data_IF_534750711018
#
_entry.id   IF_534750711018
#
_cell.length_a   1.000
_cell.length_b   1.000
_cell.length_c   1.000
_cell.angle_alpha   90.00
_cell.angle_beta   90.00
_cell.angle_gamma   90.00
#
_symmetry.space_group_name_H-M   'P 1'
#
loop_
_entity.id
_entity.type
_entity.pdbx_description
1 polymer ?
#
# COMPACT_ATOMS: atom_id res chain seq x y z
N UNK A 1 2.93 1.93 -12.00
CA UNK A 1 3.04 0.89 -10.74
C UNK A 1 2.41 1.10 -9.37
N UNK A 2 1.55 0.22 -9.22
CA UNK A 2 0.40 0.30 -8.06
C UNK A 2 0.67 -0.60 -6.86
N UNK A 3 0.73 0.49 -5.82
CA UNK A 3 1.34 0.23 -4.31
C UNK A 3 -0.18 -0.72 -3.76
N UNK A 4 -0.09 -1.71 -3.46
CA UNK A 4 -1.32 -2.31 -2.77
C UNK A 4 -0.74 -2.75 -1.39
N UNK A 5 -1.81 -2.28 -1.11
CA UNK A 5 -2.28 -2.27 0.80
C UNK A 5 -2.29 -3.39 1.37
N UNK A 6 -2.32 -3.76 2.79
CA UNK A 6 -2.18 -4.73 3.65
C UNK A 6 -3.57 -5.50 3.06
N UNK A 7 -4.87 -5.13 3.33
CA UNK A 7 -5.85 -5.79 3.13
C UNK A 7 -6.62 -6.17 2.09
N UNK A 8 -5.93 -5.73 0.81
CA UNK A 8 -6.11 -5.99 0.13
C UNK A 8 -5.44 -7.45 -0.50
N UNK A 9 -3.51 -7.30 -0.01
CA UNK A 9 -3.36 -8.70 0.07
C UNK A 9 -4.14 -10.11 1.04
N UNK A 10 -4.45 -9.34 2.17
CA UNK A 10 -5.03 -10.52 2.81
C UNK A 10 -6.44 -10.98 2.32
N UNK A 11 -7.13 -9.81 1.72
CA UNK A 11 -8.36 -10.46 0.76
C UNK A 11 -7.97 -11.57 -0.02
N UNK A 12 -6.96 -10.91 -1.27
CA UNK A 12 -6.25 -11.61 -2.15
C UNK A 12 -5.91 -13.24 -1.91
N UNK A 13 -5.08 -13.44 -0.55
CA UNK A 13 -5.03 -14.68 -0.07
C UNK A 13 -5.68 -15.61 0.09
N UNK A 14 -6.87 -14.89 0.19
CA UNK A 14 -8.12 -16.01 1.12
C UNK A 14 -8.79 -16.14 -0.17
N UNK A 15 -8.85 -15.48 -1.26
CA UNK A 15 -10.02 -15.55 -2.54
C UNK A 15 -9.02 -14.73 -3.95
N UNK A 16 -8.92 -15.53 -4.54
CA UNK A 16 -7.95 -14.49 -5.77
C UNK A 16 -8.91 -13.40 -6.33
N UNK A 17 -7.77 -12.20 -6.48
CA UNK A 17 -8.84 -11.04 -7.16
C UNK A 17 -8.29 -10.92 -8.15
N UNK A 18 -8.92 -10.54 -9.22
CA UNK A 18 -9.04 -11.39 -10.95
C UNK A 18 -7.86 -9.55 -10.81
N UNK A 19 -8.03 -8.78 -10.22
CA UNK A 19 -8.09 -7.24 -11.03
C UNK A 19 -6.06 -7.35 -10.51
N UNK A 20 -6.11 -8.22 -9.21
CA UNK A 20 -4.49 -8.41 -8.42
C UNK A 20 -3.44 -9.11 -9.62
N UNK A 21 -4.36 -10.56 -9.92
CA UNK A 21 -3.67 -11.50 -10.57
C UNK A 21 -3.17 -10.59 -12.03
N UNK A 22 -3.83 -10.05 -12.74
CA UNK A 22 -3.48 -9.48 -14.22
C UNK A 22 -2.51 -8.30 -13.46
N UNK A 23 -2.47 -7.50 -12.63
CA UNK A 23 -1.45 -6.59 -12.54
C UNK A 23 -0.27 -7.21 -11.76
N UNK A 24 0.13 -8.29 -11.50
CA UNK A 24 0.52 -9.23 -10.92
C UNK A 24 1.48 -9.98 -12.55
N UNK A 25 1.01 -9.89 -13.07
CA UNK A 25 1.19 -10.58 -14.37
C UNK A 25 1.76 -9.71 -15.50
N UNK A 26 1.11 -8.96 -15.26
CA UNK A 26 1.87 -7.59 -16.27
C UNK A 26 2.54 -6.51 -15.37
N UNK A 27 3.54 -7.34 -14.27
CA UNK A 27 4.65 -6.34 -13.78
C UNK A 27 4.31 -5.07 -12.98
N UNK A 28 2.96 -4.87 -12.90
CA UNK A 28 2.33 -3.71 -12.18
C UNK A 28 2.25 -3.60 -11.20
N UNK A 29 2.00 -4.57 -10.14
CA UNK A 29 1.93 -4.28 -8.52
C UNK A 29 3.26 -4.31 -8.68
N UNK A 30 3.43 -3.62 -6.61
CA UNK A 30 4.33 -3.09 -6.33
C UNK A 30 4.06 -3.63 -4.84
N UNK A 31 5.39 -3.84 -3.75
CA UNK A 31 4.61 -4.05 -2.40
C UNK A 31 5.56 -2.69 -1.61
N UNK A 32 5.45 -2.99 -0.29
CA UNK A 32 6.21 -2.17 0.66
C UNK A 32 6.60 -2.84 1.49
N UNK A 33 7.61 -2.53 2.12
CA UNK A 33 8.29 -3.29 3.42
C UNK A 33 7.62 -3.69 4.46
N UNK A 34 6.86 -1.91 4.88
CA UNK A 34 5.98 -2.33 5.99
C UNK A 34 4.59 -3.01 5.78
N UNK A 35 3.78 -3.46 4.50
CA UNK A 35 3.00 -3.83 4.24
C UNK A 35 3.83 -5.64 4.61
N UNK A 36 4.75 -6.07 3.82
CA UNK A 36 5.55 -7.05 4.30
C UNK A 36 5.36 -7.74 5.70
N UNK A 37 5.63 -6.58 6.26
CA UNK A 37 5.76 -6.59 8.25
C UNK A 37 4.24 -7.08 8.78
N UNK A 38 3.48 -6.36 8.37
CA UNK A 38 2.15 -6.44 8.60
C UNK A 38 1.55 -7.62 8.45
N UNK A 39 2.03 -8.72 6.93
CA UNK A 39 1.52 -9.64 6.56
C UNK A 39 2.62 -10.69 7.39
N UNK A 40 3.57 -10.28 7.57
CA UNK A 40 4.53 -11.39 8.93
C UNK A 40 3.75 -11.52 9.81
N UNK A 41 3.22 -10.55 10.82
CA UNK A 41 2.76 -10.42 11.89
C UNK A 41 1.01 -11.36 11.93
N UNK A 42 0.41 -11.13 10.73
CA UNK A 42 -0.65 -12.27 10.60
C UNK A 42 -0.55 -13.38 10.39
N UNK A 43 -1.84 -14.28 10.55
CA UNK A 43 -1.91 -15.64 10.23
C UNK A 43 -2.08 -15.87 8.47
N UNK A 44 -1.41 -16.16 8.03
CA UNK A 44 -1.15 -16.27 6.46
C UNK A 44 -0.80 -18.19 6.24
N UNK A 45 -1.23 -18.26 5.22
CA UNK A 45 -1.45 -19.64 4.76
C UNK A 45 0.04 -19.70 3.71
N UNK A 46 1.07 -20.54 4.24
CA UNK A 46 2.07 -20.72 3.10
C UNK A 46 2.91 -19.47 3.79
N UNK A 47 3.36 -18.77 5.12
CA UNK A 47 4.06 -17.83 5.20
C UNK A 47 5.29 -17.30 4.67
N UNK A 48 6.30 -18.15 4.59
CA UNK A 48 7.51 -18.27 4.28
C UNK A 48 7.56 -17.74 2.83
N UNK A 49 6.48 -18.56 1.93
CA UNK A 49 6.65 -18.44 0.53
C UNK A 49 6.08 -17.55 0.02
N UNK A 50 4.58 -17.01 0.61
CA UNK A 50 4.21 -15.50 0.56
C UNK A 50 5.05 -14.24 0.78
N UNK A 51 5.38 -14.31 1.81
CA UNK A 51 6.83 -13.37 2.47
C UNK A 51 7.72 -13.65 0.87
N UNK A 52 8.56 -13.93 0.65
CA UNK A 52 9.31 -14.61 -0.34
C UNK A 52 9.25 -13.83 -2.03
N UNK A 53 7.69 -14.18 -1.99
CA UNK A 53 7.05 -14.03 -3.53
C UNK A 53 7.08 -12.45 -3.53
N UNK A 54 6.35 -11.28 -2.62
CA UNK A 54 6.43 -10.21 -1.91
C UNK A 54 7.27 -9.44 -1.84
N UNK A 55 8.04 -10.02 -1.35
CA UNK A 55 9.78 -8.86 -1.19
C UNK A 55 10.56 -9.10 -3.15
N UNK A 56 10.14 -9.77 -3.41
CA UNK A 56 10.67 -9.78 -5.13
C UNK A 56 10.01 -8.81 -6.39
N UNK A 57 8.75 -8.44 -5.28
CA UNK A 57 8.22 -7.24 -6.16
C UNK A 57 9.26 -6.24 -6.28
N UNK A 58 8.70 -5.18 -7.16
CA UNK A 58 9.04 -3.90 -7.15
C UNK A 58 8.87 -3.21 -4.93
N UNK A 59 9.83 -3.05 -4.98
CA UNK A 59 9.78 -2.19 -3.38
C UNK A 59 9.65 -0.58 -3.61
N UNK A 60 8.43 -0.21 -2.93
CA UNK A 60 8.27 1.18 -2.77
C UNK A 60 9.29 1.40 -1.87
N UNK A 61 9.83 2.55 -1.73
CA UNK A 61 10.50 3.50 -0.46
C UNK A 61 9.80 3.51 0.58
N UNK A 62 10.62 3.12 1.59
CA UNK A 62 10.22 3.52 3.00
C UNK A 62 10.46 4.87 3.11
N UNK A 63 9.42 5.72 3.39
CA UNK A 63 9.36 7.25 3.61
C UNK A 63 10.12 7.79 5.08
N UNK A 64 11.06 8.01 5.47
CA UNK A 64 11.88 8.54 7.11
C UNK A 64 10.89 8.95 7.83
N UNK A 65 11.15 8.93 9.20
CA UNK A 65 10.32 9.07 10.40
C UNK A 65 10.49 10.72 10.30
N UNK A 66 11.50 11.84 9.52
CA UNK A 66 10.94 12.81 9.56
C UNK A 66 10.04 13.67 8.26
N UNK A 67 10.54 12.77 7.75
CA UNK A 67 9.78 12.72 6.38
C UNK A 67 7.72 12.83 6.27
N UNK A 68 7.33 11.57 7.40
CA UNK A 68 6.26 10.90 7.97
C UNK A 68 6.20 12.60 8.69
N UNK A 69 6.66 13.22 9.57
CA UNK A 69 6.18 14.16 10.35
C UNK A 69 5.87 15.20 9.62
N UNK A 70 6.90 15.58 8.61
CA UNK A 70 6.24 17.26 7.91
C UNK A 70 5.17 16.46 6.76
N UNK A 71 4.79 15.43 6.29
CA UNK A 71 3.92 14.99 5.35
C UNK A 71 2.65 15.23 6.54
N UNK A 72 2.52 14.75 7.42
CA UNK A 72 1.41 14.33 8.48
C UNK A 72 0.95 16.13 8.97
N UNK A 73 1.79 16.81 9.06
CA UNK A 73 1.96 18.17 9.39
C UNK A 73 1.27 18.90 8.34
N UNK A 74 2.21 19.19 6.88
CA UNK A 74 1.74 19.53 5.76
C UNK A 74 0.17 19.41 5.19
N UNK A 75 0.02 17.90 5.86
CA UNK A 75 -1.45 17.76 4.80
C UNK A 75 -2.46 17.43 6.16
N UNK A 76 -2.17 17.99 7.36
CA UNK A 76 -2.94 17.90 8.01
C UNK A 76 -3.80 16.70 8.50
N UNK A 77 -3.00 16.12 8.28
CA UNK A 77 -3.35 14.36 8.80
C UNK A 77 -3.81 13.51 9.75
N UNK A 78 -2.99 14.77 11.10
CA UNK A 78 -3.79 14.06 12.41
C UNK A 78 -5.40 13.78 12.53
N UNK A 79 -5.51 13.29 13.66
CA UNK A 79 -6.91 13.17 14.52
C UNK A 79 -7.71 12.49 12.74
N UNK A 80 -7.68 11.85 12.41
CA UNK A 80 -8.12 11.32 11.24
C UNK A 80 -8.51 9.71 11.23
N UNK A 81 -7.80 9.19 11.93
CA UNK A 81 -7.67 7.96 12.25
C UNK A 81 -7.10 7.16 11.38
N UNK A 82 -5.72 7.76 10.57
CA UNK A 82 -4.32 7.18 10.04
C UNK A 82 -3.56 6.53 10.94
N UNK A 83 -2.84 5.78 10.79
CA UNK A 83 -2.00 5.01 11.29
C UNK A 83 -1.06 5.68 10.54
N UNK A 84 0.20 5.35 11.22
CA UNK A 84 1.71 4.86 10.53
C UNK A 84 1.76 4.92 9.72
N UNK A 85 1.58 3.37 9.49
CA UNK A 85 1.66 2.76 7.67
C UNK A 85 1.06 3.22 6.90
N UNK A 86 -0.12 3.71 7.15
CA UNK A 86 -0.57 4.36 6.55
C UNK A 86 -0.08 5.33 5.78
N UNK A 87 0.13 6.66 6.25
CA UNK A 87 1.01 7.70 6.41
C UNK A 87 2.38 7.33 5.33
N UNK A 88 3.08 6.37 5.88
CA UNK A 88 4.05 6.01 4.92
C UNK A 88 3.71 5.49 3.75
N UNK A 89 2.71 4.83 3.44
CA UNK A 89 2.29 4.09 1.93
C UNK A 89 1.78 5.58 0.82
N UNK A 90 1.41 6.49 1.82
CA UNK A 90 0.37 7.89 1.19
C UNK A 90 1.94 8.42 0.65
N UNK A 91 2.96 8.73 1.55
CA UNK A 91 4.34 9.38 1.32
C UNK A 91 5.01 8.55 0.32
N UNK A 92 4.88 7.29 0.31
CA UNK A 92 5.46 6.60 -0.82
C UNK A 92 5.12 6.70 -1.99
N UNK A 93 4.08 6.65 -2.16
CA UNK A 93 3.37 6.67 -3.61
C UNK A 93 3.96 8.24 -4.04
N UNK A 94 3.58 8.75 -3.21
CA UNK A 94 4.02 10.40 -4.12
C UNK A 94 5.17 10.75 -4.24
N UNK A 95 6.34 9.72 -3.78
CA UNK A 95 7.82 9.60 -4.20
C UNK A 95 8.04 8.81 -5.72
N UNK A 96 7.07 8.36 -6.16
CA UNK A 96 7.13 7.37 -6.97
C UNK A 96 6.51 7.73 -8.46
N UNK A 97 6.85 8.54 -9.14
CA UNK A 97 6.22 9.37 -10.54
C UNK A 97 5.33 8.05 -11.12
N UNK A 98 4.27 8.56 -11.37
CA UNK A 98 3.51 7.43 -12.05
C UNK A 98 2.74 6.61 -11.33
N UNK A 99 3.07 6.44 -9.93
CA UNK A 99 2.52 5.68 -9.13
C UNK A 99 0.92 5.89 -8.88
N UNK A 100 0.15 4.72 -7.98
CA UNK A 100 -0.96 4.75 -7.66
C UNK A 100 -1.00 3.85 -6.57
N UNK A 101 -2.06 4.45 -5.64
CA UNK A 101 -2.44 3.17 -4.08
C UNK A 101 -3.55 2.54 -4.45
N UNK A 102 -3.37 1.32 -4.36
CA UNK A 102 -4.57 0.65 -4.18
C UNK A 102 -4.77 0.16 -2.54
N UNK A 103 -6.24 1.56 -2.38
CA UNK A 103 -6.17 0.55 -1.13
C UNK A 103 -7.95 0.63 -0.60
N UNK A 104 -8.23 -0.54 -0.01
CA UNK A 104 -9.92 -0.21 0.54
C UNK A 104 -10.56 0.36 1.56
N UNK A 105 -9.69 1.05 2.48
CA UNK A 105 -9.72 2.08 3.50
C UNK A 105 -9.73 2.99 3.05
N UNK A 106 -11.40 3.60 3.88
CA UNK A 106 -12.06 4.71 2.88
C UNK A 106 -11.40 5.84 3.69
N UNK A 107 -10.76 5.59 5.03
CA UNK A 107 -9.88 6.92 5.12
C UNK A 107 -8.33 7.60 4.99
N UNK A 108 -7.88 6.03 4.08
CA UNK A 108 -7.04 6.41 3.22
C UNK A 108 -7.56 7.19 2.37
N UNK A 109 -8.16 6.70 1.60
CA UNK A 109 -8.36 6.95 0.42
C UNK A 109 -8.92 8.68 0.25
N UNK A 110 -9.90 9.29 1.31
CA UNK A 110 -9.74 10.26 1.14
C UNK A 110 -8.60 11.41 1.76
N UNK A 111 -7.59 10.48 2.26
CA UNK A 111 -6.50 11.21 2.50
C UNK A 111 -5.79 11.59 1.11
N UNK A 112 -5.49 10.47 0.47
CA UNK A 112 -4.88 10.60 -1.09
C UNK A 112 -5.65 11.15 -1.82
N UNK A 113 -6.88 11.43 -1.86
CA UNK A 113 -7.73 12.45 -2.76
C UNK A 113 -7.09 13.99 -2.35
N UNK A 114 -7.47 14.50 -0.97
CA UNK A 114 -6.72 15.57 -0.37
C UNK A 114 -5.40 15.79 -0.82
N UNK A 115 -4.14 14.89 -0.67
CA UNK A 115 -2.69 15.28 -0.90
C UNK A 115 -2.54 15.36 -2.35
N UNK A 116 -3.72 14.63 -3.67
CA UNK A 116 -3.34 14.54 -4.75
C UNK A 116 -2.42 13.50 -5.19
N UNK A 117 -2.49 12.15 -4.20
CA UNK A 117 -2.35 11.24 -4.53
C UNK A 117 -3.13 10.19 -5.46
N UNK A 118 -2.44 9.84 -6.46
CA UNK A 118 -3.31 8.97 -7.65
C UNK A 118 -3.73 7.83 -6.63
N UNK A 119 -5.02 7.15 -6.50
CA UNK A 119 -5.77 5.54 -6.32
C UNK A 119 -5.61 4.73 -7.87
N UNK A 120 -5.43 3.65 -7.22
CA UNK A 120 -5.61 2.53 -7.89
C UNK A 120 -7.36 2.39 -8.37
N UNK A 121 -8.25 2.17 -9.24
CA UNK A 121 -9.51 2.34 -9.66
C UNK A 121 -9.80 0.20 -9.33
N UNK A 122 -10.82 0.32 -8.52
CA UNK A 122 -11.26 -1.03 -8.29
C UNK A 122 -12.07 -1.17 -9.50
N UNK A 123 -12.00 -2.28 -10.54
CA UNK A 123 -13.21 -2.82 -11.00
C UNK A 123 -13.79 -3.50 -10.77
N UNK A 124 -15.06 -3.07 -10.03
CA UNK A 124 -16.56 -3.88 -9.67
C UNK A 124 -16.91 -4.91 -10.39
#
# INVERSE_FOLDING_TARGET
MILVDTLVWIEHLRAADARLVELLGDDEAGCHPLVIEELALGSIKQRDVVLDLLANLYQFPVVTHDEVLRLVGRRRLWGRGLGAVDANLLGSVALVGGARLWTRDKRLKAACAESGVALAEEVS
#
